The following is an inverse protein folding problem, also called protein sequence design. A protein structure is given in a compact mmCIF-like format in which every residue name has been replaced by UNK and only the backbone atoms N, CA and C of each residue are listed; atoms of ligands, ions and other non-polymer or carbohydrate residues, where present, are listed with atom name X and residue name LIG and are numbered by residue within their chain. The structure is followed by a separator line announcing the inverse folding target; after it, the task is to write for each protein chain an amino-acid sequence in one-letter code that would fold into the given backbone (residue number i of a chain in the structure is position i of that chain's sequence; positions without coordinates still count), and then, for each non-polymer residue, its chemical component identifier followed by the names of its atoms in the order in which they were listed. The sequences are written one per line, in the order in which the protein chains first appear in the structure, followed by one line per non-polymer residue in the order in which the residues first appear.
data_IF_512375885017
#
_entry.id   IF_512375885017
#
_cell.length_a   1.000
_cell.length_b   1.000
_cell.length_c   1.000
_cell.angle_alpha   90.00
_cell.angle_beta   90.00
_cell.angle_gamma   90.00
#
_symmetry.space_group_name_H-M   'P 1'
#
loop_
_entity.id
_entity.type
_entity.pdbx_description
1 polymer ?
#
# COMPACT_ATOMS: atom_id res chain seq x y z
N UNK A 1 -6.08 -8.10 -23.36
CA UNK A 1 -5.63 -6.74 -22.65
C UNK A 1 -5.18 -6.33 -21.87
N UNK A 2 -4.46 -7.23 -20.76
CA UNK A 2 -4.27 -7.06 -19.35
C UNK A 2 -3.64 -7.99 -18.48
N UNK A 3 -2.76 -8.46 -19.20
CA UNK A 3 -0.75 -8.88 -18.33
C UNK A 3 -0.76 -7.95 -17.78
N UNK A 4 -0.12 -6.66 -18.42
CA UNK A 4 0.63 -5.71 -17.29
C UNK A 4 -0.15 -5.02 -16.57
N UNK A 5 -1.71 -4.98 -16.16
CA UNK A 5 -2.34 -4.44 -15.15
C UNK A 5 -2.35 -5.14 -14.14
N UNK A 6 -2.33 -6.43 -14.13
CA UNK A 6 -1.67 -7.63 -13.60
C UNK A 6 -0.95 -8.05 -12.42
N UNK A 7 0.02 -7.26 -13.49
CA UNK A 7 1.53 -7.42 -13.04
C UNK A 7 1.55 -6.09 -12.24
N UNK A 8 1.19 -4.88 -12.54
CA UNK A 8 1.32 -4.06 -11.66
C UNK A 8 0.69 -4.04 -10.42
N UNK A 9 -0.23 -4.68 -10.22
CA UNK A 9 -1.17 -4.84 -9.07
C UNK A 9 -0.33 -5.53 -8.01
N UNK A 10 0.60 -6.79 -8.38
CA UNK A 10 0.94 -7.44 -7.80
C UNK A 10 2.49 -7.03 -7.50
N UNK A 11 2.76 -6.11 -8.00
CA UNK A 11 3.75 -5.68 -7.54
C UNK A 11 3.93 -4.40 -6.26
N UNK A 12 2.67 -3.52 -6.46
CA UNK A 12 1.84 -3.20 -5.56
C UNK A 12 1.75 -3.87 -4.33
N UNK A 13 1.00 -4.84 -4.45
CA UNK A 13 0.47 -5.58 -3.33
C UNK A 13 1.93 -6.47 -2.38
N UNK A 14 2.87 -6.65 -3.14
CA UNK A 14 4.34 -6.58 -2.22
C UNK A 14 4.75 -5.59 -1.87
N UNK A 15 4.76 -4.51 -2.44
CA UNK A 15 4.82 -3.11 -1.59
C UNK A 15 4.44 -3.02 -0.17
N UNK A 16 3.23 -3.39 -0.07
CA UNK A 16 2.81 -2.93 1.02
C UNK A 16 2.97 -3.48 2.58
N UNK A 17 3.51 -4.71 2.51
CA UNK A 17 4.25 -5.48 3.77
C UNK A 17 5.57 -4.63 4.03
N UNK A 18 6.25 -4.97 3.23
CA UNK A 18 7.74 -3.63 3.10
C UNK A 18 7.63 -2.16 3.33
N UNK A 19 6.48 -1.47 3.21
CA UNK A 19 6.17 -0.49 3.59
C UNK A 19 5.53 -0.27 5.05
N UNK A 20 5.15 -1.43 5.12
CA UNK A 20 4.31 -1.90 6.80
C UNK A 20 5.56 -1.23 7.97
N UNK A 21 6.46 -2.76 7.23
CA UNK A 21 7.98 -2.93 8.34
C UNK A 21 8.71 -1.86 8.09
N UNK A 22 9.03 -0.96 7.20
CA UNK A 22 9.65 0.32 7.28
C UNK A 22 9.48 1.23 8.26
N UNK A 23 8.02 1.43 7.95
CA UNK A 23 7.22 2.32 8.90
C UNK A 23 7.31 2.27 10.61
N UNK A 24 7.07 0.30 10.60
CA UNK A 24 6.94 0.16 12.25
C UNK A 24 8.85 0.18 12.75
N UNK A 25 9.52 -0.32 11.60
CA UNK A 25 10.67 -0.20 12.20
C UNK A 25 11.40 1.55 12.40
N UNK A 26 10.86 2.21 12.38
CA UNK A 26 11.35 3.62 12.45
C UNK A 26 10.00 4.64 13.35
N UNK A 27 9.39 3.52 13.91
CA UNK A 27 8.17 4.12 14.52
C UNK A 27 7.51 5.41 14.59
N UNK A 28 6.67 5.17 12.91
CA UNK A 28 6.30 6.29 12.45
C UNK A 28 4.73 5.75 12.41
N UNK A 29 3.90 7.15 12.38
CA UNK A 29 2.76 7.05 12.41
C UNK A 29 2.06 7.00 10.87
N UNK A 30 0.82 6.19 9.65
CA UNK A 30 0.69 6.48 8.78
C UNK A 30 0.23 8.22 8.39
N UNK A 31 0.06 8.85 9.59
CA UNK A 31 -0.50 10.47 9.27
C UNK A 31 1.28 11.26 9.21
N UNK A 32 1.89 10.77 9.99
CA UNK A 32 3.37 11.12 9.81
C UNK A 32 4.25 10.88 7.89
N UNK A 33 4.23 9.46 7.43
CA UNK A 33 4.22 9.10 6.41
C UNK A 33 3.68 9.73 5.34
N UNK A 34 1.93 10.10 5.51
CA UNK A 34 1.56 10.89 4.91
C UNK A 34 1.88 12.41 4.44
N UNK A 35 2.48 12.65 5.53
CA UNK A 35 3.15 14.24 5.62
C UNK A 35 4.27 14.41 5.19
N UNK A 36 5.13 13.44 5.01
CA UNK A 36 6.25 13.32 3.95
C UNK A 36 5.97 12.68 2.95
N UNK A 37 5.12 12.13 2.38
CA UNK A 37 5.44 11.88 1.17
C UNK A 37 4.38 12.23 0.41
N UNK A 38 3.65 12.92 1.31
CA UNK A 38 2.84 13.84 0.31
C UNK A 38 0.97 13.09 -0.16
N UNK A 39 1.22 11.56 0.29
CA UNK A 39 0.21 10.52 0.29
C UNK A 39 -0.81 10.16 1.16
N UNK A 40 -1.98 9.98 0.87
CA UNK A 40 -2.83 10.41 1.93
C UNK A 40 -2.91 9.03 2.52
N UNK A 41 -3.65 9.35 3.96
CA UNK A 41 -3.25 7.90 4.94
C UNK A 41 -4.41 6.81 5.00
N UNK A 42 -5.58 7.40 4.00
CA UNK A 42 -6.27 6.13 3.47
C UNK A 42 -5.64 5.65 2.24
N UNK A 43 -4.84 5.81 1.61
CA UNK A 43 -4.11 5.41 0.29
C UNK A 43 -3.04 4.56 0.84
N UNK A 44 -1.62 5.12 1.78
CA UNK A 44 -1.27 4.08 2.77
C UNK A 44 -1.49 3.27 3.31
N UNK A 45 -2.34 3.26 3.85
CA UNK A 45 -3.49 2.06 4.69
C UNK A 45 -3.61 1.54 3.67
N UNK A 46 -4.41 1.22 2.28
CA UNK A 46 -4.92 -0.02 1.58
C UNK A 46 -3.77 -0.36 0.96
N UNK A 47 -2.12 0.14 1.02
CA UNK A 47 -1.60 0.01 0.54
C UNK A 47 -0.67 -0.89 1.29
N UNK A 48 -0.56 -0.52 2.10
CA UNK A 48 0.18 -1.51 3.71
C UNK A 48 -0.60 -2.44 4.25
N UNK A 49 -2.31 -2.98 3.95
CA UNK A 49 -2.96 -4.07 3.79
C UNK A 49 -3.30 -4.65 3.03
N UNK A 50 -2.33 -4.00 2.01
CA UNK A 50 -2.95 -5.03 0.76
C UNK A 50 -4.24 -5.31 0.37
N UNK A 51 -5.14 -4.29 0.24
CA UNK A 51 -6.30 -4.81 0.26
C UNK A 51 -6.80 -4.76 -1.50
N UNK A 52 -6.62 -6.16 -1.89
CA UNK A 52 -7.39 -7.25 -2.89
C UNK A 52 -8.55 -7.48 -2.39
N UNK A 53 -9.91 -6.43 -2.26
CA UNK A 53 -11.29 -6.52 -3.01
C UNK A 53 -12.08 -6.70 -4.36
N UNK A 54 -11.21 -7.50 -5.36
CA UNK A 54 -12.47 -7.76 -5.66
C UNK A 54 -13.73 -8.64 -5.54
N UNK A 55 -14.64 -7.89 -4.20
CA UNK A 55 -16.18 -8.12 -3.87
C UNK A 55 -16.70 -8.95 -5.06
N UNK A 56 -16.68 -10.31 -5.74
CA UNK A 56 -17.14 -11.17 -7.17
C UNK A 56 -18.83 -11.17 -6.21
N UNK A 57 -19.61 -9.90 -6.30
CA UNK A 57 -20.84 -10.44 -6.83
C UNK A 57 -21.09 -11.17 -8.21
#
# INVERSE_FOLDING_TARGET
MTDAETTLDELIAGLGPRLKRIRMEKNTTLAALSETTGISISTLSRLESGDRKPSLE
#
